data_IF_625202842421
#
_entry.id   IF_625202842421
#
_cell.length_a   1.000
_cell.length_b   1.000
_cell.length_c   1.000
_cell.angle_alpha   90.00
_cell.angle_beta   90.00
_cell.angle_gamma   90.00
#
_symmetry.space_group_name_H-M   'P 1'
#
loop_
_entity.id
_entity.type
_entity.pdbx_description
1 polymer ?
#
# COMPACT_ATOMS: atom_id res chain seq x y z
N UNK A 1 -6.55 2.06 -10.35
CA UNK A 1 -6.68 3.46 -9.88
C UNK A 1 -5.19 3.92 -9.37
N UNK A 2 -5.04 5.55 -9.71
CA UNK A 2 -3.79 5.97 -9.43
C UNK A 2 -3.89 6.48 -7.58
N UNK A 3 -3.21 6.08 -6.68
CA UNK A 3 -3.49 7.14 -5.46
C UNK A 3 -2.35 7.17 -4.73
N UNK A 4 -2.28 7.96 -3.74
CA UNK A 4 -0.53 7.94 -2.73
C UNK A 4 -1.07 7.19 -1.32
N UNK A 5 -0.12 6.05 -0.48
CA UNK A 5 -0.95 5.28 0.27
C UNK A 5 0.47 6.11 1.16
N UNK A 6 -0.29 5.72 2.55
CA UNK A 6 0.60 5.84 3.87
C UNK A 6 0.21 4.60 4.43
N UNK A 7 1.44 4.24 4.59
CA UNK A 7 1.33 2.87 5.95
C UNK A 7 1.77 3.30 7.35
N UNK A 8 2.58 4.42 7.48
CA UNK A 8 2.69 4.91 8.72
C UNK A 8 2.51 6.21 8.96
N UNK A 9 2.13 6.39 10.58
CA UNK A 9 1.53 8.10 10.63
C UNK A 9 3.19 9.00 10.67
N UNK A 10 4.04 8.73 10.64
CA UNK A 10 5.34 9.38 10.39
C UNK A 10 5.62 9.30 8.74
N UNK A 11 5.46 8.05 8.30
CA UNK A 11 6.09 8.12 6.86
C UNK A 11 5.31 9.15 5.54
N UNK A 12 6.24 9.38 4.67
CA UNK A 12 5.55 10.01 4.18
C UNK A 12 4.56 8.92 2.62
N UNK A 13 3.53 10.03 2.37
CA UNK A 13 2.89 8.81 1.52
C UNK A 13 3.66 8.81 -0.05
N UNK A 14 3.30 8.00 -0.66
CA UNK A 14 4.02 7.24 -1.75
C UNK A 14 2.84 6.74 -3.14
N UNK A 15 3.17 7.07 -4.28
CA UNK A 15 2.40 6.96 -5.13
C UNK A 15 2.68 5.30 -5.50
N UNK A 16 1.12 4.82 -5.85
CA UNK A 16 0.97 3.34 -5.60
C UNK A 16 -0.52 3.32 -6.39
N UNK A 17 -0.78 1.60 -7.32
CA UNK A 17 -1.85 1.30 -7.45
C UNK A 17 -2.91 0.97 -6.65
N UNK A 18 -3.80 1.53 -6.87
CA UNK A 18 -5.08 0.83 -6.01
C UNK A 18 -5.96 -0.14 -7.04
N UNK A 19 -6.20 -1.71 -6.35
CA UNK A 19 -7.00 -2.37 -7.14
C UNK A 19 -8.04 -3.18 -6.45
N UNK A 20 -8.86 -3.18 -6.51
CA UNK A 20 -10.59 -3.63 -5.72
C UNK A 20 -10.06 -4.78 -6.54
N UNK A 21 -9.94 -6.21 -5.01
CA UNK A 21 -10.57 -7.38 -5.30
C UNK A 21 -11.35 -8.15 -4.91
N UNK A 22 -11.87 -7.94 -3.89
CA UNK A 22 -13.82 -8.27 -3.47
C UNK A 22 -13.82 -6.70 -2.57
N UNK A 23 -15.49 -6.81 -2.30
CA UNK A 23 -15.83 -6.04 -1.46
C UNK A 23 -15.47 -5.35 -0.25
N UNK A 24 -14.56 -6.46 0.46
CA UNK A 24 -13.84 -6.02 1.82
C UNK A 24 -12.31 -6.19 1.55
N UNK A 25 -11.48 -6.15 0.15
CA UNK A 25 -10.16 -6.40 -0.22
C UNK A 25 -9.64 -5.55 -1.02
N UNK A 26 -8.64 -4.60 -0.73
CA UNK A 26 -7.80 -4.12 -2.02
C UNK A 26 -6.37 -4.37 -1.51
N UNK A 27 -5.72 -4.38 -3.03
CA UNK A 27 -4.41 -4.39 -3.16
C UNK A 27 -3.70 -3.14 -3.72
N UNK A 28 -2.97 -2.79 -2.87
CA UNK A 28 -2.35 -1.84 -3.31
C UNK A 28 -0.65 -2.12 -3.49
N UNK A 29 -0.63 -1.20 -4.74
CA UNK A 29 0.68 -2.10 -5.28
C UNK A 29 1.64 -0.73 -5.73
N UNK A 30 2.99 -0.61 -4.25
CA UNK A 30 3.57 0.56 -4.49
C UNK A 30 4.57 0.90 -5.92
N UNK A 31 4.62 2.06 -6.59
CA UNK A 31 5.47 2.28 -7.61
C UNK A 31 6.87 2.04 -7.41
N UNK A 32 7.20 2.69 -6.14
CA UNK A 32 8.81 1.62 -5.31
C UNK A 32 8.59 0.92 -4.36
N UNK A 33 9.63 -0.12 -4.16
CA UNK A 33 9.58 -0.64 -2.99
C UNK A 33 9.66 -0.01 -1.68
N UNK A 34 8.43 -0.43 -0.71
CA UNK A 34 8.69 0.25 0.53
C UNK A 34 9.30 -1.19 1.55
N UNK A 35 9.76 -0.58 2.73
CA UNK A 35 10.44 -1.10 3.36
C UNK A 35 9.33 -1.29 4.43
N UNK A 36 9.83 -2.36 5.29
CA UNK A 36 8.60 -2.62 6.73
C UNK A 36 7.11 -2.57 6.56
N UNK A 37 6.89 -3.23 5.95
CA UNK A 37 5.11 -3.24 5.72
C UNK A 37 4.94 -4.24 6.91
N UNK A 38 4.12 -3.96 8.04
CA UNK A 38 3.46 -4.28 9.53
C UNK A 38 2.25 -5.08 9.12
N UNK A 39 2.04 -6.11 9.44
CA UNK A 39 0.38 -6.62 8.80
C UNK A 39 0.07 -6.03 10.40
N UNK A 40 -1.09 -5.84 10.42
CA UNK A 40 -2.36 -4.93 11.50
C UNK A 40 -2.17 -3.55 11.59
N UNK A 41 -1.04 -2.62 10.91
CA UNK A 41 -0.92 -1.15 10.68
C UNK A 41 -2.15 -1.21 9.85
N UNK A 42 -2.68 -0.04 10.11
CA UNK A 42 -3.17 1.12 8.92
C UNK A 42 -2.79 1.46 7.88
N UNK A 43 -3.68 1.47 6.97
CA UNK A 43 -2.98 1.90 5.81
C UNK A 43 -4.22 3.02 5.36
N UNK A 44 -3.40 4.24 4.84
CA UNK A 44 -4.99 5.45 4.29
C UNK A 44 -4.42 5.70 2.85
N UNK A 45 -5.29 6.05 1.91
CA UNK A 45 -5.35 6.02 0.49
C UNK A 45 -5.82 7.33 0.54
N UNK A 46 -4.76 8.39 -0.49
CA UNK A 46 -4.87 9.56 -0.58
C UNK A 46 -5.39 9.70 -2.75
N UNK A 47 -6.01 10.83 -2.61
CA UNK A 47 -6.00 10.85 -4.65
C UNK A 47 -6.03 12.79 -4.22
N UNK A 48 -5.15 12.99 -4.96
CA UNK A 48 -4.83 14.56 -4.98
C UNK A 48 -4.78 14.89 -3.26
N UNK A 49 -5.88 15.69 -2.87
CA UNK A 49 -5.94 16.32 -1.26
C UNK A 49 -6.64 15.83 -0.23
N UNK A 50 -7.52 14.77 -0.95
CA UNK A 50 -8.47 13.97 -0.29
C UNK A 50 -8.17 12.56 0.02
N UNK A 51 -8.66 12.49 1.55
CA UNK A 51 -8.98 10.26 2.08
C UNK A 51 -9.75 10.09 1.30
N UNK A 52 -9.25 8.63 0.24
CA UNK A 52 -10.13 7.93 -0.24
C UNK A 52 -10.67 7.03 0.61
N UNK A 53 -10.30 6.74 1.93
CA UNK A 53 -9.94 5.64 3.18
C UNK A 53 -9.19 4.88 3.31
N UNK A 54 -9.04 4.30 4.20
CA UNK A 54 -7.97 3.27 4.55
C UNK A 54 -8.35 1.55 5.11
N UNK A 55 -7.64 0.70 5.36
CA UNK A 55 -7.85 -0.46 6.03
C UNK A 55 -7.11 -0.86 6.73
N UNK A 56 -6.49 -2.21 7.05
CA UNK A 56 -5.59 -2.85 8.10
C UNK A 56 -4.56 -3.72 6.83
N UNK A 57 -3.76 -3.51 7.25
CA UNK A 57 -2.94 -3.99 6.32
C UNK A 57 -3.01 -5.65 6.90
N UNK A 58 -3.41 -6.48 5.78
CA UNK A 58 -2.85 -8.14 6.30
C UNK A 58 -2.00 -8.96 6.29
N UNK A 59 -1.69 -8.21 4.52
CA UNK A 59 -0.69 -9.17 4.47
C UNK A 59 0.75 -8.68 3.43
N UNK A 60 1.99 -8.51 2.63
CA UNK A 60 2.87 -7.69 2.20
C UNK A 60 3.28 -8.81 1.89
N UNK A 61 3.23 -8.41 0.06
CA UNK A 61 4.29 -9.71 -0.77
C UNK A 61 5.22 -8.77 -1.51
N UNK A 62 6.81 -9.33 -0.85
CA UNK A 62 7.89 -8.46 -1.20
C UNK A 62 7.65 -8.46 -2.86
N UNK A 63 8.54 -7.66 -3.36
CA UNK A 63 8.95 -7.72 -5.29
C UNK A 63 9.69 -9.31 -5.24
N UNK A 64 9.30 -10.05 -5.93
CA UNK A 64 10.34 -11.49 -6.35
C UNK A 64 11.69 -10.60 -6.54
N UNK A 65 12.88 -11.20 -5.52
CA UNK A 65 14.05 -11.00 -6.06
C UNK A 65 14.27 -12.41 -6.48
N UNK A 66 14.77 -12.02 -7.88
CA UNK A 66 15.49 -13.25 -8.69
C UNK A 66 16.80 -13.53 -7.88
N UNK A 67 16.31 -14.35 -6.79
CA UNK A 67 17.36 -15.07 -6.76
C UNK A 67 18.77 -15.68 -7.61
N UNK A 68 19.93 -14.67 -7.52
CA UNK A 68 21.04 -14.89 -8.12
C UNK A 68 21.27 -16.05 -6.98
N UNK A 69 21.25 -17.57 -7.08
CA UNK A 69 22.47 -18.30 -7.12
C UNK A 69 22.50 -19.02 -8.02
#
# INVERSE_FOLDING_TARGET
MKVKAKIRYNAIEQEAKLKIISENKISVIFDKPVRAITPGQPVVLYKNDKVLGGGIIKNSIPLKTKANV
#
